data_IF_502386789346
#
_entry.id   IF_502386789346
#
_cell.length_a   1.000
_cell.length_b   1.000
_cell.length_c   1.000
_cell.angle_alpha   90.00
_cell.angle_beta   90.00
_cell.angle_gamma   90.00
#
_symmetry.space_group_name_H-M   'P 1'
#
loop_
_entity.id
_entity.type
_entity.pdbx_description
1 polymer ?
#
# COMPACT_ATOMS: atom_id res chain seq x y z
N UNK A 1 -20.70 -13.56 64.12
CA UNK A 1 -21.13 -12.35 62.89
C UNK A 1 -19.00 -12.29 62.62
N UNK A 2 -19.13 -13.57 61.74
CA UNK A 2 -18.60 -12.95 60.10
C UNK A 2 -17.01 -12.90 60.43
N UNK A 3 -16.39 -14.21 60.31
CA UNK A 3 -16.19 -15.47 58.95
C UNK A 3 -15.45 -14.98 58.50
N UNK A 4 -13.88 -15.24 58.13
CA UNK A 4 -13.15 -15.96 57.71
C UNK A 4 -12.18 -14.80 56.12
N UNK A 5 -11.06 -15.21 55.73
CA UNK A 5 -10.44 -14.22 54.79
C UNK A 5 -10.62 -14.55 53.23
N UNK A 6 -10.41 -14.55 52.26
CA UNK A 6 -10.43 -14.93 50.90
C UNK A 6 -8.98 -14.85 50.34
N UNK A 7 -8.45 -15.57 50.53
CA UNK A 7 -7.03 -16.16 49.45
C UNK A 7 -7.39 -16.29 47.94
N UNK A 8 -6.78 -16.21 47.55
CA UNK A 8 -6.26 -16.59 46.14
C UNK A 8 -6.58 -16.73 44.50
N UNK A 9 -6.39 -16.05 44.01
CA UNK A 9 -5.91 -16.74 42.10
C UNK A 9 -7.24 -16.14 41.19
N UNK A 10 -6.70 -15.08 40.29
CA UNK A 10 -7.51 -15.70 39.19
C UNK A 10 -6.34 -14.85 38.21
N UNK A 11 -5.15 -15.26 37.84
CA UNK A 11 -4.75 -16.04 36.33
C UNK A 11 -4.92 -16.76 35.84
N UNK A 12 -5.52 -17.43 35.02
CA UNK A 12 -4.70 -16.73 34.04
C UNK A 12 -5.38 -16.90 32.46
N UNK A 13 -5.26 -16.54 31.55
CA UNK A 13 -5.36 -17.13 30.02
C UNK A 13 -6.27 -15.07 29.52
N UNK A 14 -5.72 -14.72 28.85
CA UNK A 14 -6.38 -14.03 27.01
C UNK A 14 -6.32 -15.06 26.45
N UNK A 15 -7.27 -15.80 26.35
CA UNK A 15 -7.54 -16.55 25.17
C UNK A 15 -7.23 -16.25 23.38
N UNK A 16 -6.08 -16.88 23.28
CA UNK A 16 -5.55 -16.44 21.91
C UNK A 16 -6.41 -16.82 20.93
N UNK A 17 -8.03 -17.07 20.41
CA UNK A 17 -8.91 -17.71 19.96
C UNK A 17 -9.79 -16.46 20.00
N UNK A 18 -9.60 -15.10 19.34
CA UNK A 18 -10.46 -14.85 18.15
C UNK A 18 -10.24 -13.54 17.08
N UNK A 19 -8.31 -14.11 16.26
CA UNK A 19 -8.19 -12.98 15.72
C UNK A 19 -9.12 -12.68 14.48
N UNK A 20 -9.90 -13.94 14.14
CA UNK A 20 -11.13 -13.54 12.81
C UNK A 20 -12.09 -12.69 13.01
N UNK A 21 -12.94 -12.32 14.40
CA UNK A 21 -13.62 -11.50 14.60
C UNK A 21 -13.21 -10.26 14.84
N UNK A 22 -11.93 -9.80 15.35
CA UNK A 22 -11.14 -8.41 15.19
C UNK A 22 -10.84 -7.85 13.64
N UNK A 23 -10.01 -9.40 13.06
CA UNK A 23 -9.70 -8.55 11.75
C UNK A 23 -11.46 -8.50 10.79
N UNK A 24 -12.78 -8.83 11.38
CA UNK A 24 -14.25 -8.88 10.73
C UNK A 24 -14.77 -7.44 11.43
N UNK A 25 -14.67 -6.75 12.68
CA UNK A 25 -14.66 -5.63 12.66
C UNK A 25 -13.34 -5.02 12.35
N UNK A 26 -12.88 -4.37 12.24
CA UNK A 26 -12.16 -3.55 11.01
C UNK A 26 -12.66 -3.43 9.67
N UNK A 27 -12.53 -4.66 8.88
CA UNK A 27 -13.10 -4.47 8.00
C UNK A 27 -14.67 -3.85 7.82
N UNK A 28 -15.52 -4.08 8.77
CA UNK A 28 -16.92 -3.37 8.96
C UNK A 28 -16.61 -2.04 9.08
N UNK A 29 -15.38 -1.41 9.81
CA UNK A 29 -15.41 0.22 10.71
C UNK A 29 -14.97 0.72 8.92
N UNK A 30 -13.95 0.03 7.85
CA UNK A 30 -13.26 0.93 7.12
C UNK A 30 -14.87 1.14 6.14
N UNK A 31 -15.64 0.31 6.52
CA UNK A 31 -16.88 0.75 5.27
C UNK A 31 -17.59 2.10 5.51
N UNK A 32 -17.71 2.67 6.61
CA UNK A 32 -18.38 3.87 7.36
C UNK A 32 -17.62 5.41 7.30
N UNK A 33 -16.49 5.18 6.54
CA UNK A 33 -15.55 6.55 6.44
C UNK A 33 -16.47 7.82 5.32
N UNK A 34 -16.35 8.64 5.57
CA UNK A 34 -17.73 9.69 4.67
C UNK A 34 -16.39 9.23 3.31
N UNK A 35 -16.72 8.97 2.41
CA UNK A 35 -16.40 9.38 0.87
C UNK A 35 -17.24 8.63 0.14
N UNK A 36 -18.29 8.80 -1.00
CA UNK A 36 -19.13 8.42 -1.63
C UNK A 36 -18.59 7.53 -2.87
N UNK A 37 -18.51 6.50 -2.68
CA UNK A 37 -18.85 5.26 -4.00
C UNK A 37 -17.82 5.07 -5.57
N UNK A 38 -16.86 4.36 -5.13
CA UNK A 38 -17.13 3.15 -5.55
C UNK A 38 -16.48 1.83 -5.47
N UNK A 39 -17.63 0.93 -4.76
CA UNK A 39 -16.98 -0.19 -4.21
C UNK A 39 -17.17 -1.08 -5.49
N UNK A 40 -15.54 -1.14 -5.87
CA UNK A 40 -15.44 -2.18 -6.99
C UNK A 40 -15.57 -3.67 -6.47
N UNK A 41 -16.07 -4.22 -7.65
CA UNK A 41 -16.16 -5.63 -7.35
C UNK A 41 -14.82 -6.45 -6.74
N UNK A 42 -14.39 -7.38 -5.52
CA UNK A 42 -13.34 -7.49 -5.26
C UNK A 42 -12.78 -8.32 -6.22
N UNK A 43 -12.89 -8.87 -7.09
CA UNK A 43 -12.26 -9.30 -8.49
C UNK A 43 -11.34 -8.29 -9.43
N UNK A 44 -12.11 -6.99 -9.24
CA UNK A 44 -11.68 -6.33 -9.97
C UNK A 44 -10.68 -5.38 -9.34
N UNK A 45 -10.35 -5.65 -7.77
CA UNK A 45 -9.33 -5.00 -7.11
C UNK A 45 -8.21 -6.06 -7.29
N UNK A 46 -8.36 -7.32 -6.71
CA UNK A 46 -7.46 -8.29 -6.92
C UNK A 46 -6.33 -7.93 -8.78
N UNK A 47 -7.53 -7.97 -9.65
CA UNK A 47 -6.56 -7.64 -10.92
C UNK A 47 -5.97 -6.62 -10.83
N UNK A 48 -6.17 -5.30 -10.27
CA UNK A 48 -5.52 -3.74 -10.19
C UNK A 48 -4.09 -4.71 -9.48
N UNK A 49 -4.23 -5.11 -8.51
CA UNK A 49 -3.30 -5.24 -7.80
C UNK A 49 -2.08 -6.59 -8.54
N UNK A 50 -2.01 -7.40 -9.28
CA UNK A 50 -1.74 -8.03 -9.88
C UNK A 50 -1.41 -7.44 -10.76
N UNK A 51 -1.72 -6.36 -11.77
CA UNK A 51 -1.47 -5.73 -12.79
C UNK A 51 -0.33 -5.12 -11.77
N UNK A 52 -0.12 -3.78 -11.11
CA UNK A 52 0.63 -2.86 -10.13
C UNK A 52 1.69 -4.12 -9.87
N UNK A 53 1.39 -5.51 -9.26
CA UNK A 53 3.28 -6.00 -9.05
C UNK A 53 3.63 -6.19 -9.90
N UNK A 54 3.11 -6.42 -11.56
CA UNK A 54 3.88 -6.97 -12.84
C UNK A 54 4.48 -5.92 -13.27
N UNK A 55 4.11 -4.49 -12.82
CA UNK A 55 4.54 -3.13 -13.82
C UNK A 55 5.57 -2.63 -12.55
N UNK A 56 5.34 -3.00 -11.38
CA UNK A 56 6.23 -2.52 -10.17
C UNK A 56 5.89 -1.11 -9.79
N UNK A 57 4.48 -0.95 -9.82
CA UNK A 57 4.46 0.54 -9.13
C UNK A 57 2.94 0.34 -9.95
N UNK A 58 1.81 1.41 -9.25
CA UNK A 58 0.24 1.44 -9.28
C UNK A 58 0.23 3.13 -9.73
N UNK A 59 -0.80 3.28 -10.65
CA UNK A 59 -1.30 4.86 -11.22
C UNK A 59 -3.15 4.67 -10.76
N UNK A 60 -3.78 5.09 -10.18
CA UNK A 60 -5.10 5.88 -9.73
C UNK A 60 -5.50 7.25 -9.85
N UNK A 61 -5.91 7.50 -10.56
CA UNK A 61 -6.71 8.51 -11.30
C UNK A 61 -7.99 8.83 -10.87
N UNK A 62 -8.32 10.05 -9.74
CA UNK A 62 -9.40 10.35 -9.67
C UNK A 62 -10.41 9.51 -8.95
N UNK A 63 -9.51 8.33 -8.46
CA UNK A 63 -10.49 6.88 -7.61
C UNK A 63 -11.02 7.06 -6.95
N UNK A 64 -10.53 8.31 -5.79
CA UNK A 64 -10.95 8.32 -4.34
C UNK A 64 -11.40 10.04 -4.43
N UNK A 65 -10.57 10.85 -5.02
CA UNK A 65 -11.14 12.13 -4.87
C UNK A 65 -11.09 12.39 -6.13
N UNK A 66 -12.57 13.51 -6.76
CA UNK A 66 -12.10 14.35 -7.86
C UNK A 66 -11.05 15.01 -7.87
N UNK A 67 -9.82 15.23 -8.95
CA UNK A 67 -8.71 16.46 -8.91
C UNK A 67 -7.27 15.56 -8.43
N UNK A 68 -7.87 14.77 -7.90
CA UNK A 68 -6.72 13.97 -7.58
C UNK A 68 -6.08 12.85 -8.29
N UNK A 69 -4.67 12.62 -8.83
CA UNK A 69 -4.28 11.71 -9.87
C UNK A 69 -3.24 11.30 -8.63
N UNK A 70 -2.42 10.14 -8.59
CA UNK A 70 -1.40 9.28 -7.67
C UNK A 70 -0.31 8.60 -8.45
N UNK A 71 0.71 8.43 -8.41
CA UNK A 71 1.61 6.96 -9.09
C UNK A 71 2.35 6.89 -7.08
N UNK A 72 1.72 5.30 -7.16
CA UNK A 72 2.43 4.79 -6.00
C UNK A 72 3.31 3.49 -6.62
N UNK A 73 4.48 3.64 -5.78
CA UNK A 73 5.83 2.29 -5.69
C UNK A 73 6.14 1.80 -4.91
N UNK A 74 6.39 0.44 -4.68
CA UNK A 74 6.26 -0.23 -3.27
C UNK A 74 7.86 0.22 -2.70
N UNK A 75 7.99 0.06 -0.90
CA UNK A 75 9.09 0.04 -0.26
C UNK A 75 9.25 -1.66 -0.02
N UNK A 76 10.76 -2.07 -0.38
CA UNK A 76 10.60 -3.49 0.53
C UNK A 76 11.41 -3.42 1.48
N UNK A 77 11.40 -3.79 2.70
CA UNK A 77 12.52 -4.68 3.72
C UNK A 77 13.42 -5.70 3.10
N UNK A 78 13.99 -5.97 4.08
CA UNK A 78 15.81 -7.15 3.74
C UNK A 78 15.13 -8.57 3.35
N UNK A 79 13.70 -8.83 3.70
CA UNK A 79 13.25 -9.70 3.43
C UNK A 79 12.47 -9.64 1.85
N UNK A 80 12.22 -8.79 1.48
CA UNK A 80 11.46 -8.72 -0.09
C UNK A 80 10.31 -8.54 0.23
N UNK A 81 9.69 -8.15 1.77
CA UNK A 81 8.08 -8.01 1.72
C UNK A 81 7.69 -6.17 1.79
N UNK A 82 6.80 -6.22 0.89
CA UNK A 82 6.74 -4.76 1.11
C UNK A 82 6.71 -4.32 2.59
N UNK A 83 6.88 -3.35 2.49
CA UNK A 83 6.87 -2.66 4.18
C UNK A 83 6.14 -1.08 4.08
N UNK A 84 6.11 -0.57 3.39
CA UNK A 84 5.64 0.77 2.94
C UNK A 84 4.91 0.89 1.69
N UNK A 85 3.88 1.75 1.31
CA UNK A 85 4.38 2.78 -0.14
C UNK A 85 4.58 3.74 0.14
N UNK A 86 5.49 4.60 -0.98
CA UNK A 86 5.52 5.59 -1.67
C UNK A 86 4.77 5.84 -2.60
N UNK A 87 4.08 7.66 -2.50
CA UNK A 87 3.30 7.90 -3.23
C UNK A 87 3.76 9.33 -3.60
N UNK A 88 3.37 9.34 -4.99
CA UNK A 88 3.77 11.16 -5.76
C UNK A 88 2.10 11.40 -6.25
N UNK A 89 1.89 12.77 -5.55
CA UNK A 89 0.62 12.91 -5.46
C UNK A 89 0.17 14.25 -6.24
N UNK A 90 -0.62 13.90 -7.56
CA UNK A 90 -0.92 15.06 -8.38
C UNK A 90 -2.43 16.28 -8.13
N UNK A 91 -2.49 16.97 -8.00
CA UNK A 91 -3.46 17.84 -7.91
C UNK A 91 -4.59 18.05 -9.42
N UNK A 92 -4.77 17.11 -10.09
CA UNK A 92 -5.12 16.70 -11.57
C UNK A 92 -5.93 15.51 -11.22
N UNK A 93 -7.18 15.93 -12.45
CA UNK A 93 -7.65 14.92 -12.29
C UNK A 93 -7.24 13.56 -13.95
N UNK A 94 -6.25 13.73 -13.99
CA UNK A 94 -5.23 12.89 -15.05
C UNK A 94 -3.77 13.05 -13.98
N UNK A 95 -2.77 12.16 -14.79
CA UNK A 95 -1.68 12.48 -14.71
C UNK A 95 -1.41 13.19 -16.03
N UNK A 96 -1.38 12.72 -17.17
CA UNK A 96 -1.50 13.62 -18.15
C UNK A 96 -1.52 12.67 -19.67
N UNK A 97 -0.60 13.01 -20.96
CA UNK A 97 -0.24 11.94 -21.39
C UNK A 97 1.48 11.38 -21.15
N UNK A 98 1.90 10.20 -21.82
CA UNK A 98 3.23 9.71 -21.54
C UNK A 98 3.87 10.40 -21.28
N UNK A 99 4.29 11.48 -22.53
CA UNK A 99 5.53 12.48 -22.00
C UNK A 99 5.13 12.73 -20.39
N UNK A 100 4.30 13.49 -19.79
CA UNK A 100 4.17 13.91 -18.16
C UNK A 100 4.31 12.84 -17.50
N UNK A 101 3.69 11.70 -17.29
CA UNK A 101 3.28 10.33 -16.71
C UNK A 101 4.75 9.60 -16.65
N UNK A 102 5.72 9.20 -17.62
CA UNK A 102 6.32 8.44 -17.38
C UNK A 102 7.93 9.20 -16.18
N UNK A 103 7.75 10.68 -16.65
CA UNK A 103 8.97 10.69 -15.24
C UNK A 103 8.46 10.60 -14.13
N UNK A 104 7.25 11.23 -13.58
CA UNK A 104 6.66 10.69 -12.40
C UNK A 104 6.62 9.29 -12.03
N UNK A 105 6.65 8.11 -13.09
CA UNK A 105 6.85 6.79 -12.53
C UNK A 105 8.35 6.94 -12.52
N UNK A 106 8.90 7.13 -12.83
CA UNK A 106 10.42 6.86 -12.96
C UNK A 106 11.13 7.11 -11.56
N UNK A 107 10.77 8.79 -11.40
CA UNK A 107 11.17 9.25 -10.21
C UNK A 107 10.55 8.69 -8.70
N UNK A 108 9.34 8.27 -8.60
CA UNK A 108 8.22 7.42 -8.00
C UNK A 108 9.00 6.03 -7.26
N UNK A 109 9.18 5.50 -8.48
CA UNK A 109 10.19 3.71 -8.27
C UNK A 109 11.53 4.24 -8.41
N UNK A 110 12.02 5.41 -8.61
CA UNK A 110 13.86 5.57 -7.90
C UNK A 110 13.08 5.61 -6.53
N UNK A 111 12.87 6.74 -6.05
CA UNK A 111 12.40 7.20 -4.86
C UNK A 111 12.01 5.73 -3.83
N UNK A 112 11.29 5.10 -4.19
CA UNK A 112 10.56 4.12 -3.40
C UNK A 112 11.66 2.83 -3.20
N UNK A 113 13.00 2.64 -4.61
CA UNK A 113 13.64 1.87 -4.40
C UNK A 113 14.99 1.92 -3.27
N UNK A 114 15.05 3.86 -3.96
CA UNK A 114 16.76 4.42 -2.88
C UNK A 114 16.13 4.00 -1.10
N UNK A 115 14.41 4.15 -0.87
CA UNK A 115 14.22 3.57 0.36
C UNK A 115 14.54 2.35 1.17
N UNK A 116 13.61 1.39 -0.26
CA UNK A 116 13.89 0.54 0.03
C UNK A 116 15.65 -0.27 -0.10
N UNK A 117 16.61 0.21 -0.26
CA UNK A 117 17.63 -0.03 0.10
C UNK A 117 18.20 0.19 0.60
N UNK A 118 17.98 1.71 1.38
CA UNK A 118 18.13 1.92 3.34
C UNK A 118 18.02 0.92 4.00
N UNK A 119 16.35 0.33 3.84
CA UNK A 119 16.31 -0.81 4.93
C UNK A 119 16.86 -2.22 4.38
N UNK A 120 17.89 -2.43 3.39
CA UNK A 120 18.95 -3.58 2.89
C UNK A 120 18.24 -3.87 1.78
N UNK A 121 17.06 -3.79 1.54
CA UNK A 121 16.37 -4.54 0.58
C UNK A 121 17.53 -4.36 -0.90
N UNK A 122 17.68 -5.82 -1.63
CA UNK A 122 18.69 -5.78 -3.17
C UNK A 122 17.67 -6.11 -3.62
N UNK A 123 17.59 -5.67 -4.94
CA UNK A 123 16.55 -6.15 -5.88
C UNK A 123 17.02 -7.04 -6.98
N UNK A 124 16.46 -7.87 -7.28
CA UNK A 124 16.88 -8.96 -7.96
C UNK A 124 17.10 -7.91 -9.91
N UNK A 125 17.86 -8.45 -10.99
CA UNK A 125 18.00 -7.82 -11.74
C UNK A 125 15.95 -7.90 -12.68
N UNK A 126 15.64 -8.71 -12.31
CA UNK A 126 14.07 -8.75 -13.08
C UNK A 126 13.00 -8.05 -11.52
N UNK A 127 13.42 -7.49 -10.63
CA UNK A 127 12.78 -6.76 -10.28
C UNK A 127 11.70 -5.33 -10.89
N UNK A 128 10.67 -5.34 -10.93
CA UNK A 128 9.98 -4.57 -11.83
C UNK A 128 9.89 -2.73 -11.19
N UNK A 129 9.76 -2.67 -10.50
CA UNK A 129 10.40 -1.68 -9.67
C UNK A 129 11.46 -0.95 -9.94
N UNK A 130 12.62 -1.79 -9.79
CA UNK A 130 13.81 -1.34 -9.94
C UNK A 130 14.26 -1.09 -11.63
N UNK A 131 13.30 -2.18 -12.43
CA UNK A 131 13.66 -1.96 -14.09
C UNK A 131 12.88 -0.32 -14.65
N UNK A 132 11.60 -0.17 -13.32
CA UNK A 132 11.86 1.45 -13.95
C UNK A 132 12.05 2.40 -13.62
N UNK A 133 13.14 1.96 -12.08
CA UNK A 133 14.24 2.70 -11.68
C UNK A 133 14.76 3.61 -12.62
N UNK A 134 15.16 2.31 -13.19
CA UNK A 134 16.65 2.45 -14.20
C UNK A 134 16.29 3.14 -15.42
N UNK A 135 14.93 3.21 -15.85
CA UNK A 135 14.66 3.69 -17.36
C UNK A 135 15.25 5.51 -16.79
N UNK A 136 15.73 5.85 -18.62
CA UNK A 136 15.74 6.84 -18.62
C UNK A 136 14.11 7.77 -19.02
N UNK A 137 13.83 8.89 -18.45
CA UNK A 137 12.72 9.05 -19.38
C UNK A 137 13.34 10.15 -20.58
N UNK A 138 12.51 10.24 -21.71
CA UNK A 138 12.81 10.74 -22.68
C UNK A 138 11.74 12.26 -22.23
N UNK A 139 13.13 13.39 -22.34
CA UNK A 139 12.69 14.47 -22.21
C UNK A 139 11.60 15.14 -23.34
N UNK A 140 10.65 15.26 -23.65
CA UNK A 140 9.62 15.76 -24.67
C UNK A 140 10.38 17.00 -24.73
N UNK A 141 10.63 17.22 -26.04
CA UNK A 141 11.19 18.45 -26.44
C UNK A 141 10.49 19.58 -27.20
#
# INVERSE_FOLDING_TARGET
>A
MADSPHASRYHPELNPMNRIETAAKMAKEEQTGVGRRQAKPRAAVYERVRESAALGYAVSEASFERGISVVSAPVRDQSGKIAAALTVTIPRSDIGETAEREPLIIAGCHAALELSERLSYRPRQDDPTAMQARRRSVAAH
#
